data_IF_505845032744
#
_entry.id   IF_505845032744
#
_cell.length_a   1.000
_cell.length_b   1.000
_cell.length_c   1.000
_cell.angle_alpha   90.00
_cell.angle_beta   90.00
_cell.angle_gamma   90.00
#
_symmetry.space_group_name_H-M   'P 1'
#
loop_
_entity.id
_entity.type
_entity.pdbx_description
1 polymer ?
#
# COMPACT_ATOMS: atom_id res chain seq x y z
N UNK A 1 -6.11 -5.56 29.79
CA UNK A 1 -6.38 -4.88 28.44
C UNK A 1 -6.68 -5.43 27.50
N UNK A 2 -6.05 -6.97 27.38
CA UNK A 2 -6.98 -7.94 26.57
C UNK A 2 -8.85 -7.53 26.75
N UNK A 3 -9.38 -7.67 27.83
CA UNK A 3 -10.16 -8.10 28.31
C UNK A 3 -11.32 -6.51 27.57
N UNK A 4 -10.48 -5.36 27.85
CA UNK A 4 -11.03 -4.48 26.81
C UNK A 4 -11.38 -4.22 25.78
N UNK A 5 -10.01 -4.78 24.84
CA UNK A 5 -9.83 -5.04 23.41
C UNK A 5 -11.07 -6.42 23.00
N UNK A 6 -11.57 -6.98 23.94
CA UNK A 6 -12.16 -7.44 23.29
C UNK A 6 -14.17 -7.95 24.14
N UNK A 7 -14.41 -6.11 24.62
CA UNK A 7 -15.53 -5.99 24.96
C UNK A 7 -16.09 -5.11 24.16
N UNK A 8 -15.73 -4.51 22.96
CA UNK A 8 -16.42 -3.70 21.85
C UNK A 8 -16.57 -4.83 21.30
N UNK A 9 -17.57 -5.57 21.33
CA UNK A 9 -18.52 -6.04 20.28
C UNK A 9 -18.57 -5.48 19.08
N UNK A 10 -17.72 -5.68 18.19
CA UNK A 10 -17.98 -5.25 16.58
C UNK A 10 -19.94 -5.46 16.40
N UNK A 11 -20.17 -4.42 16.60
CA UNK A 11 -21.73 -3.71 15.51
C UNK A 11 -21.50 -4.05 14.58
N UNK A 12 -21.73 -5.80 14.26
CA UNK A 12 -21.63 -5.71 12.85
C UNK A 12 -23.06 -5.44 12.31
N UNK A 13 -22.90 -4.73 11.66
CA UNK A 13 -24.82 -4.43 11.13
C UNK A 13 -24.87 -5.28 10.45
N UNK A 14 -26.13 -6.19 10.62
CA UNK A 14 -26.40 -7.36 9.67
C UNK A 14 -26.88 -6.33 8.24
N UNK A 15 -26.02 -6.48 8.04
CA UNK A 15 -26.89 -6.48 6.20
C UNK A 15 -28.01 -6.81 6.05
N UNK A 16 -29.06 -6.66 5.91
CA UNK A 16 -30.16 -7.63 5.27
C UNK A 16 -29.58 -8.64 4.18
N UNK A 17 -29.44 -10.31 5.01
CA UNK A 17 -28.97 -11.41 3.70
C UNK A 17 -30.38 -11.43 3.05
N UNK A 18 -30.14 -10.45 1.35
CA UNK A 18 -30.43 -11.34 0.43
C UNK A 18 -29.61 -12.61 0.51
N UNK A 19 -29.89 -13.74 0.77
CA UNK A 19 -30.09 -15.24 0.67
C UNK A 19 -29.66 -15.26 -1.00
N UNK A 20 -28.19 -14.77 -1.27
CA UNK A 20 -27.49 -15.18 -3.02
C UNK A 20 -26.77 -16.85 -2.52
N UNK A 21 -27.28 -17.67 -3.40
CA UNK A 21 -26.69 -18.73 -3.22
C UNK A 21 -25.11 -19.11 -3.56
N UNK A 22 -24.37 -19.56 -2.42
CA UNK A 22 -22.85 -19.92 -1.86
C UNK A 22 -22.43 -20.19 -3.46
N UNK A 23 -22.72 -20.80 -3.97
CA UNK A 23 -22.35 -20.80 -5.47
C UNK A 23 -22.19 -19.69 -6.54
N UNK A 24 -23.42 -19.18 -6.40
CA UNK A 24 -23.11 -17.67 -7.14
C UNK A 24 -22.40 -16.87 -6.75
N UNK A 25 -22.08 -16.54 -5.24
CA UNK A 25 -21.60 -15.82 -4.53
C UNK A 25 -20.04 -16.12 -4.75
N UNK A 26 -19.66 -17.22 -4.58
CA UNK A 26 -18.18 -17.77 -4.89
C UNK A 26 -17.71 -17.06 -5.96
N UNK A 27 -19.18 -17.85 -7.61
CA UNK A 27 -18.51 -17.39 -9.02
C UNK A 27 -18.15 -15.81 -8.88
N UNK A 28 -19.00 -15.05 -8.19
CA UNK A 28 -18.42 -13.79 -8.39
C UNK A 28 -17.32 -13.28 -7.80
N UNK A 29 -16.75 -13.76 -6.76
CA UNK A 29 -15.40 -13.61 -5.64
C UNK A 29 -14.69 -13.75 -7.14
N UNK A 30 -14.55 -15.12 -7.57
CA UNK A 30 -13.59 -15.73 -8.45
C UNK A 30 -13.19 -14.61 -9.37
N UNK A 31 -14.20 -14.18 -10.36
CA UNK A 31 -14.57 -13.61 -11.46
C UNK A 31 -14.22 -12.39 -10.98
N UNK A 32 -14.30 -11.94 -9.98
CA UNK A 32 -13.69 -10.26 -9.77
C UNK A 32 -12.17 -10.28 -9.35
N UNK A 33 -11.86 -11.42 -9.24
CA UNK A 33 -10.42 -11.47 -8.44
C UNK A 33 -9.40 -11.84 -9.57
N UNK A 34 -9.93 -12.77 -10.53
CA UNK A 34 -9.52 -12.77 -12.15
C UNK A 34 -9.57 -11.39 -12.54
N UNK A 35 -10.83 -10.88 -12.86
CA UNK A 35 -10.93 -9.14 -13.47
C UNK A 35 -10.02 -7.98 -13.11
N UNK A 36 -9.47 -8.11 -11.87
CA UNK A 36 -8.65 -7.43 -10.90
C UNK A 36 -7.45 -7.83 -11.53
N UNK A 37 -7.05 -8.84 -11.11
CA UNK A 37 -5.51 -9.89 -11.66
C UNK A 37 -4.81 -9.03 -12.83
N UNK A 38 -6.05 -9.69 -13.42
CA UNK A 38 -5.99 -9.64 -15.51
C UNK A 38 -5.65 -7.54 -15.20
N UNK A 39 -6.71 -6.57 -14.57
CA UNK A 39 -6.89 -5.69 -15.29
C UNK A 39 -5.25 -4.82 -14.38
N UNK A 40 -4.75 -5.51 -13.17
CA UNK A 40 -3.25 -4.96 -12.69
C UNK A 40 -2.49 -5.43 -13.63
N UNK A 41 -2.07 -6.21 -14.73
CA UNK A 41 -1.29 -6.59 -15.37
C UNK A 41 -1.50 -5.78 -16.45
N UNK A 42 -2.55 -5.48 -17.22
CA UNK A 42 -2.80 -4.69 -18.19
C UNK A 42 -2.25 -3.16 -17.94
N UNK A 43 -2.73 -2.83 -16.85
CA UNK A 43 -2.16 -1.33 -16.35
C UNK A 43 -0.89 -1.61 -16.12
N UNK A 44 0.38 -2.48 -15.25
CA UNK A 44 1.52 -2.23 -15.27
C UNK A 44 2.02 -2.61 -16.57
N UNK A 45 1.82 -3.33 -17.41
CA UNK A 45 2.15 -3.65 -19.10
C UNK A 45 2.38 -1.95 -19.79
N UNK A 46 1.03 -1.68 -19.90
CA UNK A 46 0.94 -0.53 -20.48
C UNK A 46 1.60 0.93 -20.09
N UNK A 47 1.56 0.86 -18.84
CA UNK A 47 2.20 2.06 -18.52
C UNK A 47 3.47 2.33 -18.19
N UNK A 48 3.92 0.49 -18.23
CA UNK A 48 5.09 0.37 -18.07
C UNK A 48 6.13 1.24 -19.36
N UNK A 49 5.29 0.54 -20.56
CA UNK A 49 6.04 0.84 -21.76
C UNK A 49 5.90 1.82 -22.16
N UNK A 50 4.76 2.89 -22.22
CA UNK A 50 4.66 3.79 -21.96
C UNK A 50 5.88 5.11 -21.77
N UNK A 51 6.10 4.85 -20.05
CA UNK A 51 7.06 4.96 -19.13
C UNK A 51 8.30 5.03 -19.70
N UNK A 52 8.60 3.54 -20.43
CA UNK A 52 10.25 3.32 -21.20
C UNK A 52 9.78 4.18 -22.00
N UNK A 53 9.23 4.44 -23.10
CA UNK A 53 9.44 5.05 -23.97
C UNK A 53 9.66 6.74 -24.08
N UNK A 54 9.01 7.31 -22.64
CA UNK A 54 9.33 8.59 -21.92
C UNK A 54 10.37 8.56 -21.44
N UNK A 55 12.03 7.64 -21.24
CA UNK A 55 13.01 7.67 -21.04
C UNK A 55 12.98 7.22 -19.78
N UNK A 56 12.14 7.04 -18.99
CA UNK A 56 12.03 6.52 -17.04
C UNK A 56 12.95 5.53 -16.95
N UNK A 57 13.74 5.32 -16.13
CA UNK A 57 14.83 3.91 -15.63
C UNK A 57 13.71 3.01 -15.17
N UNK A 58 14.13 1.78 -15.29
CA UNK A 58 12.90 0.90 -14.95
C UNK A 58 13.49 0.74 -13.48
N UNK A 59 14.17 1.31 -12.48
CA UNK A 59 14.18 1.69 -11.27
C UNK A 59 12.61 2.44 -10.56
N UNK A 60 12.54 3.23 -11.65
CA UNK A 60 11.97 4.85 -11.41
C UNK A 60 10.59 3.77 -11.72
N UNK A 61 10.23 3.28 -12.85
CA UNK A 61 8.48 1.95 -13.38
C UNK A 61 8.88 1.55 -12.24
N UNK A 62 9.64 0.65 -11.49
CA UNK A 62 9.01 -0.38 -10.41
C UNK A 62 8.66 0.22 -9.30
N UNK A 63 9.21 1.18 -9.23
CA UNK A 63 8.74 2.13 -7.45
C UNK A 63 7.64 2.89 -7.72
N UNK A 64 7.32 2.99 -8.96
CA UNK A 64 5.93 4.02 -9.21
C UNK A 64 5.11 2.95 -9.77
N UNK A 65 5.37 2.91 -10.70
CA UNK A 65 3.96 2.10 -11.77
C UNK A 65 3.88 0.78 -11.38
N UNK A 66 4.72 -0.05 -11.37
CA UNK A 66 4.52 -1.61 -10.65
C UNK A 66 4.10 -1.56 -9.49
N UNK A 67 4.83 -0.50 -8.64
CA UNK A 67 4.26 -0.50 -6.77
C UNK A 67 2.28 -0.33 -7.13
N UNK A 68 1.63 1.06 -7.68
CA UNK A 68 0.83 0.90 -7.97
C UNK A 68 -0.23 -0.07 -8.67
N UNK A 69 0.69 -0.77 -9.40
CA UNK A 69 -0.20 -1.49 -10.04
C UNK A 69 -0.34 -2.74 -9.08
N UNK A 70 0.17 -3.06 -8.20
CA UNK A 70 0.05 -4.37 -7.25
C UNK A 70 -0.79 -4.36 -6.62
N UNK A 71 -0.98 -2.78 -6.37
CA UNK A 71 -1.74 -2.42 -5.03
C UNK A 71 -3.34 -2.18 -5.03
N UNK A 72 -3.13 -1.97 -6.96
CA UNK A 72 -4.85 -1.70 -7.43
C UNK A 72 -5.95 -2.74 -6.45
N UNK A 73 -5.53 -4.29 -6.86
CA UNK A 73 -6.82 -5.16 -5.54
C UNK A 73 -6.94 -4.79 -3.87
N UNK A 74 -5.95 -4.18 -3.52
CA UNK A 74 -6.10 -3.53 -2.19
C UNK A 74 -6.95 -2.32 -2.32
N UNK A 75 -6.13 -1.44 -3.31
CA UNK A 75 -7.40 -0.32 -3.31
C UNK A 75 -8.57 -0.46 -3.83
N UNK A 76 -8.87 -1.22 -5.00
CA UNK A 76 -10.26 -1.38 -5.16
C UNK A 76 -11.63 -2.59 -3.91
N UNK A 77 -10.27 -2.83 -3.36
CA UNK A 77 -11.44 -3.90 -1.82
C UNK A 77 -11.29 -2.70 -1.31
N UNK A 78 -10.45 -1.81 -0.83
CA UNK A 78 -10.74 -1.04 0.19
C UNK A 78 -11.92 0.88 -0.28
N UNK A 79 -11.78 0.66 -1.64
CA UNK A 79 -12.68 1.65 -1.69
C UNK A 79 -14.13 1.10 -1.35
N UNK A 80 -14.92 -0.27 -1.95
CA UNK A 80 -15.73 -0.74 -1.84
C UNK A 80 -16.09 -0.86 -0.30
N UNK A 81 -14.92 -1.60 0.50
CA UNK A 81 -15.10 -1.60 1.72
C UNK A 81 -15.58 0.22 2.43
N UNK A 82 -15.05 1.24 2.31
CA UNK A 82 -15.22 2.46 2.48
C UNK A 82 -16.67 2.97 1.65
N UNK A 83 -16.74 2.60 0.81
CA UNK A 83 -18.43 3.18 0.07
C UNK A 83 -19.32 2.69 1.00
N UNK A 84 -19.36 1.18 1.45
CA UNK A 84 -19.68 0.16 2.39
C UNK A 84 -19.77 0.68 3.92
N UNK A 85 -19.23 1.60 4.17
CA UNK A 85 -18.81 2.53 5.50
C UNK A 85 -18.29 1.04 6.44
N UNK A 86 -17.85 0.22 5.48
CA UNK A 86 -16.79 -0.61 6.43
C UNK A 86 -15.71 -0.66 6.88
N UNK A 87 -15.34 0.11 7.79
CA UNK A 87 -14.34 0.73 8.14
C UNK A 87 -13.21 0.28 8.86
N UNK A 88 -13.63 -0.79 9.21
CA UNK A 88 -12.71 -2.14 10.05
C UNK A 88 -11.67 -2.56 9.04
N UNK A 89 -12.67 -3.27 8.22
CA UNK A 89 -12.29 -3.99 7.17
C UNK A 89 -11.26 -3.14 6.07
N UNK A 90 -11.63 -2.14 5.78
CA UNK A 90 -10.84 -1.22 4.82
C UNK A 90 -9.27 -1.18 5.51
N UNK A 91 -9.43 -0.99 7.24
CA UNK A 91 -7.94 -0.66 7.92
C UNK A 91 -7.49 -2.08 7.86
N UNK A 92 -8.34 -3.37 7.74
CA UNK A 92 -7.94 -4.28 8.51
C UNK A 92 -6.91 -4.93 6.87
N UNK A 93 -7.75 -4.61 5.76
CA UNK A 93 -7.35 -4.80 4.51
C UNK A 93 -5.82 -4.19 4.08
N UNK A 94 -5.21 -2.69 4.68
CA UNK A 94 -4.31 -2.14 4.43
C UNK A 94 -3.00 -2.55 5.00
N UNK A 95 -3.19 -3.07 6.28
CA UNK A 95 -2.74 -3.05 7.42
C UNK A 95 -1.98 -4.27 7.24
N UNK A 96 -3.03 -5.40 6.87
CA UNK A 96 -2.58 -7.36 6.32
C UNK A 96 -1.88 -7.28 4.94
N UNK A 97 -2.20 -6.48 4.30
CA UNK A 97 -1.63 -6.34 3.20
C UNK A 97 -0.25 -5.80 3.35
N UNK A 98 0.12 -4.58 4.32
CA UNK A 98 1.61 -4.52 4.37
C UNK A 98 2.78 -5.77 5.15
N UNK A 99 1.42 -5.66 5.82
CA UNK A 99 2.47 -7.15 6.83
C UNK A 99 3.04 -8.28 6.03
N UNK A 100 1.85 -8.64 5.00
CA UNK A 100 1.92 -9.84 4.73
C UNK A 100 2.87 -9.77 3.00
N UNK A 101 3.22 -7.85 2.83
CA UNK A 101 4.14 -7.80 1.81
C UNK A 101 5.52 -7.70 2.10
N UNK A 102 6.13 -7.50 3.90
CA UNK A 102 6.89 -7.49 5.03
C UNK A 102 7.13 -9.31 4.91
N UNK A 103 6.74 -9.88 5.53
CA UNK A 103 7.32 -10.67 6.13
C UNK A 103 6.53 -12.30 5.42
N UNK A 104 5.19 -11.80 4.04
CA UNK A 104 5.64 -12.98 3.69
C UNK A 104 6.12 -12.71 2.18
N UNK A 105 6.00 -11.41 1.64
CA UNK A 105 6.77 -11.68 -0.07
C UNK A 105 8.38 -11.40 0.03
N UNK A 106 9.22 -10.13 1.07
CA UNK A 106 10.50 -10.22 0.94
C UNK A 106 11.10 -11.43 1.64
N UNK A 107 10.31 -11.95 2.86
CA UNK A 107 10.72 -12.88 3.81
C UNK A 107 10.86 -14.35 3.17
N UNK A 108 9.65 -14.46 2.23
CA UNK A 108 9.59 -15.81 1.25
C UNK A 108 11.12 -15.30 -0.11
N UNK A 109 11.21 -14.39 -0.68
CA UNK A 109 11.92 -13.84 -1.65
C UNK A 109 13.75 -13.96 -1.29
N UNK A 110 13.88 -13.66 0.06
CA UNK A 110 15.08 -13.77 0.25
C UNK A 110 15.72 -15.09 0.65
N UNK A 111 14.94 -16.34 1.01
CA UNK A 111 15.47 -17.48 0.84
C UNK A 111 15.78 -17.97 -0.33
N UNK A 112 15.16 -17.27 -1.49
CA UNK A 112 15.49 -18.12 -3.00
C UNK A 112 17.10 -17.35 -3.24
N UNK A 113 17.23 -15.61 -3.34
CA UNK A 113 17.73 -14.76 -4.01
C UNK A 113 18.18 -13.91 -2.98
N UNK A 114 19.47 -13.38 -3.28
CA UNK A 114 20.15 -12.16 -2.38
C UNK A 114 19.17 -10.70 -2.83
N UNK A 115 18.77 -9.90 -2.04
CA UNK A 115 17.59 -9.22 -2.52
C UNK A 115 18.72 -7.88 -2.56
N UNK A 116 18.91 -7.37 -4.01
CA UNK A 116 19.94 -6.21 -4.14
C UNK A 116 18.89 -4.91 -3.86
N UNK A 117 19.22 -3.71 -3.41
CA UNK A 117 18.59 -2.84 -2.85
C UNK A 117 18.94 -1.34 -3.98
N UNK A 118 18.28 -0.70 -4.50
CA UNK A 118 18.62 0.15 -5.54
C UNK A 118 18.80 1.67 -4.27
N UNK A 119 19.95 2.07 -4.28
CA UNK A 119 20.78 3.23 -3.74
C UNK A 119 20.00 4.79 -4.62
N UNK A 120 18.74 4.59 -4.43
CA UNK A 120 18.04 5.79 -5.49
C UNK A 120 18.71 7.14 -4.83
N UNK A 121 17.69 6.98 -3.88
CA UNK A 121 17.32 8.40 -2.66
C UNK A 121 18.75 9.24 -2.17
N UNK A 122 19.87 8.25 -2.39
CA UNK A 122 21.21 9.31 -1.80
C UNK A 122 21.82 9.90 -2.95
N UNK A 123 21.68 9.02 -4.78
CA UNK A 123 22.10 9.91 -5.74
C UNK A 123 21.81 11.49 -5.87
N UNK A 124 20.42 11.51 -5.87
CA UNK A 124 19.31 12.95 -5.91
C UNK A 124 20.03 13.89 -5.44
N UNK A 125 20.37 13.48 -3.61
CA UNK A 125 20.77 14.37 -2.43
C UNK A 125 21.82 14.67 -2.38
N UNK A 126 22.47 15.52 -2.90
CA UNK A 126 23.97 16.02 -3.00
C UNK A 126 24.62 16.40 -1.68
N UNK A 127 24.55 15.49 -0.71
CA UNK A 127 24.56 15.30 0.82
C UNK A 127 26.04 15.75 1.01
N UNK A 128 27.04 15.15 0.32
CA UNK A 128 28.26 15.51 0.01
C UNK A 128 28.71 17.39 0.20
N UNK A 129 27.79 18.26 -0.40
CA UNK A 129 27.72 19.50 0.06
C UNK A 129 27.22 20.13 1.53
N UNK A 130 27.17 19.05 2.15
CA UNK A 130 26.71 19.20 3.62
C UNK A 130 27.67 19.07 4.65
N UNK A 131 28.55 18.09 4.10
CA UNK A 131 29.77 17.81 4.57
C UNK A 131 29.38 16.29 6.04
N UNK A 132 28.35 16.10 5.49
CA UNK A 132 27.67 14.86 5.99
C UNK A 132 27.88 13.36 5.00
N UNK A 133 29.02 13.07 6.02
CA UNK A 133 29.38 11.62 5.17
C UNK A 133 28.74 10.38 5.44
N UNK A 134 27.38 10.34 5.32
CA UNK A 134 26.05 9.71 5.94
C UNK A 134 25.80 8.85 4.48
N UNK A 135 26.58 7.66 4.26
CA UNK A 135 26.91 6.52 3.32
C UNK A 135 25.20 5.88 3.94
N UNK A 136 24.45 6.45 4.38
CA UNK A 136 22.52 5.22 4.14
C UNK A 136 22.50 5.39 2.77
N UNK A 137 22.19 3.97 2.94
CA UNK A 137 20.73 3.41 1.58
C UNK A 137 20.09 4.15 1.60
N UNK A 138 19.19 4.71 0.25
CA UNK A 138 18.29 5.07 -0.03
C UNK A 138 17.31 4.74 0.66
N UNK A 139 17.16 3.27 0.44
CA UNK A 139 16.41 2.15 1.62
C UNK A 139 16.53 2.62 2.86
N UNK A 140 17.42 2.98 4.22
CA UNK A 140 17.27 3.63 5.12
C UNK A 140 16.08 4.89 5.35
N UNK A 141 15.82 5.91 4.64
CA UNK A 141 14.96 6.72 4.11
C UNK A 141 14.00 6.49 3.79
N UNK A 142 13.84 5.24 2.92
CA UNK A 142 12.37 5.04 2.56
C UNK A 142 11.72 4.30 3.82
N UNK A 143 12.38 3.84 4.19
CA UNK A 143 12.17 2.22 5.56
C UNK A 143 11.55 3.56 6.49
N UNK A 144 12.52 5.11 7.25
CA UNK A 144 11.93 5.75 8.05
C UNK A 144 10.68 6.40 7.67
N UNK A 145 11.04 6.73 5.95
CA UNK A 145 9.72 7.23 6.19
C UNK A 145 8.28 6.30 5.87
N UNK A 146 8.12 5.42 5.40
CA UNK A 146 6.71 4.18 5.36
C UNK A 146 7.03 4.06 7.52
N UNK A 147 7.86 4.00 8.02
CA UNK A 147 7.88 3.98 9.83
C UNK A 147 7.52 5.17 10.28
N UNK A 148 7.46 6.43 9.63
CA UNK A 148 7.27 7.86 10.52
C UNK A 148 5.72 7.82 9.41
N UNK A 149 5.12 7.40 8.59
CA UNK A 149 4.01 7.60 7.75
C UNK A 149 3.25 6.96 8.73
N UNK A 150 3.59 5.54 9.10
CA UNK A 150 2.45 4.67 9.65
C UNK A 150 2.50 4.73 11.43
N UNK A 151 3.72 5.42 11.72
CA UNK A 151 3.12 6.06 13.33
C UNK A 151 2.13 7.17 13.17
N UNK A 152 2.36 7.95 12.50
CA UNK A 152 1.62 8.82 12.25
C UNK A 152 -0.54 8.21 12.44
N UNK A 153 -0.13 7.42 10.98
CA UNK A 153 -1.21 6.86 10.65
C UNK A 153 -1.96 5.97 12.09
N UNK A 154 -1.24 5.24 12.84
CA UNK A 154 -1.34 4.56 13.97
C UNK A 154 -1.56 5.56 15.09
N UNK A 155 -1.13 6.65 14.95
CA UNK A 155 -0.96 7.86 16.59
C UNK A 155 -2.93 8.43 16.07
N UNK A 156 -3.08 9.07 14.84
CA UNK A 156 -4.49 9.56 13.79
C UNK A 156 -5.58 8.55 14.42
N UNK A 157 -5.37 7.36 14.09
CA UNK A 157 -6.39 6.22 14.78
C UNK A 157 -6.79 6.01 16.15
N UNK A 158 -5.72 6.06 16.93
CA UNK A 158 -5.79 5.70 18.15
C UNK A 158 -6.49 7.14 18.93
N UNK A 159 -6.54 8.30 18.52
CA UNK A 159 -6.75 9.89 19.35
C UNK A 159 -8.21 10.05 18.44
N UNK A 160 -7.94 10.01 17.08
CA UNK A 160 -9.13 10.70 16.28
C UNK A 160 -10.08 9.48 16.44
N UNK A 161 -10.09 7.90 16.48
CA UNK A 161 -10.81 7.46 16.20
C UNK A 161 -11.53 7.28 14.93
N UNK A 162 -11.11 8.19 13.87
CA UNK A 162 -12.13 8.48 12.73
C UNK A 162 -11.08 9.28 11.76
N UNK A 163 -10.90 8.61 10.73
CA UNK A 163 -10.37 8.87 9.47
C UNK A 163 -10.97 9.71 8.79
N UNK A 164 -10.82 11.44 8.64
CA UNK A 164 -11.87 11.88 7.85
C UNK A 164 -11.42 12.45 6.49
N UNK A 165 -12.07 12.98 5.51
CA UNK A 165 -11.81 13.34 4.51
C UNK A 165 -10.07 14.32 4.00
N UNK A 166 -10.39 15.27 5.08
CA UNK A 166 -8.84 16.08 5.39
C UNK A 166 -7.72 15.01 5.87
N UNK A 167 -7.91 14.20 6.57
CA UNK A 167 -6.64 13.26 6.97
C UNK A 167 -6.45 12.87 5.45
N UNK A 168 -7.52 11.88 4.73
CA UNK A 168 -7.14 11.03 3.80
C UNK A 168 -6.19 11.83 2.52
N UNK A 169 -6.40 13.28 2.61
CA UNK A 169 -6.36 14.06 1.43
C UNK A 169 -4.53 14.84 2.03
N UNK A 170 -4.32 14.80 3.52
CA UNK A 170 -2.86 15.33 3.82
C UNK A 170 -1.89 13.82 3.61
N UNK A 171 -2.19 12.91 3.58
CA UNK A 171 -1.91 11.73 3.70
C UNK A 171 -1.34 11.14 1.56
N UNK A 172 -2.93 11.54 0.70
CA UNK A 172 -2.50 11.72 -0.44
C UNK A 172 -1.10 12.54 -1.16
N UNK A 173 -1.65 13.81 -0.38
CA UNK A 173 -0.79 15.01 -0.76
C UNK A 173 0.95 14.16 -0.27
N UNK A 174 1.24 13.70 0.77
CA UNK A 174 2.45 13.11 1.22
C UNK A 174 2.94 12.23 0.49
N UNK A 175 1.94 11.29 -0.37
CA UNK A 175 2.70 10.10 -0.99
C UNK A 175 2.77 10.96 -2.15
N UNK A 176 2.52 12.05 -2.74
CA UNK A 176 2.66 12.41 -4.54
C UNK A 176 3.80 13.28 -4.18
N UNK A 177 4.51 13.77 -3.08
CA UNK A 177 5.20 14.72 -2.38
C UNK A 177 6.20 13.67 -2.10
N UNK A 178 6.30 12.50 -2.00
CA UNK A 178 7.37 11.20 -2.24
C UNK A 178 7.90 11.23 -3.31
N UNK A 179 6.52 10.91 -4.08
CA UNK A 179 6.88 10.09 -5.81
C UNK A 179 7.73 11.54 -6.12
N UNK A 180 7.23 13.13 -5.90
CA UNK A 180 8.14 13.93 -6.74
C UNK A 180 9.34 14.16 -6.36
N UNK A 181 10.30 13.58 -5.05
CA UNK A 181 11.12 13.61 -4.64
C UNK A 181 12.23 12.33 -5.32
N UNK A 182 11.32 11.70 -5.75
CA UNK A 182 11.83 10.34 -5.90
C UNK A 182 12.15 10.03 -7.99
N UNK A 183 11.58 10.42 -8.64
CA UNK A 183 11.85 10.95 -9.36
C UNK A 183 12.31 12.33 -10.17
#
# INVERSE_FOLDING_TARGET
LVSLLMKEKADFQEVPEKSIPLWLSSTFVVIGLLAVIFGSRLFISGASEIANTLGLSETVIGITIVAIGTSLPELATGLVAAFKKQTDFAIGNILGSNIYNIFGVLGVSSLFTDLEIPLLFVRKLNIEEIGLNINLSGIIYDAWFVLIVTLIFVYLMRVRRRIGKKTGILFLLIYIFYIFLLV
#
